data_IF_425931456496
#
_entry.id   IF_425931456496
#
_cell.length_a   1.000
_cell.length_b   1.000
_cell.length_c   1.000
_cell.angle_alpha   90.00
_cell.angle_beta   90.00
_cell.angle_gamma   90.00
#
_symmetry.space_group_name_H-M   'P 1'
#
loop_
_entity.id
_entity.type
_entity.pdbx_description
1 polymer ?
#
# COMPACT_ATOMS: atom_id res chain seq x y z
N UNK A 1 16.24 -18.95 12.39
CA UNK A 1 14.99 -18.45 12.64
C UNK A 1 14.78 -16.56 12.66
N UNK A 2 13.95 -16.75 11.59
CA UNK A 2 14.00 -14.96 11.51
C UNK A 2 13.19 -14.48 13.11
N UNK A 3 13.86 -13.68 13.40
CA UNK A 3 12.83 -12.85 14.85
C UNK A 3 11.65 -11.78 13.43
N UNK A 4 10.55 -11.92 14.45
CA UNK A 4 9.08 -11.79 13.74
C UNK A 4 7.67 -11.37 14.69
N UNK A 5 7.08 -10.78 14.40
CA UNK A 5 5.75 -10.35 15.16
C UNK A 5 4.31 -10.15 13.62
N UNK A 6 3.58 -10.54 14.05
CA UNK A 6 2.59 -9.67 13.51
C UNK A 6 2.15 -8.74 14.17
N UNK A 7 1.55 -7.68 13.44
CA UNK A 7 0.70 -6.71 14.05
C UNK A 7 -0.79 -6.77 13.81
N UNK A 8 -1.88 -5.57 14.19
CA UNK A 8 -3.04 -6.06 14.48
C UNK A 8 -3.56 -5.95 12.74
N UNK A 9 -4.35 -6.60 12.37
CA UNK A 9 -5.09 -6.53 11.19
C UNK A 9 -5.57 -5.16 10.70
N UNK A 10 -5.43 -4.43 9.52
CA UNK A 10 -6.36 -3.52 9.26
C UNK A 10 -7.76 -3.97 8.28
N UNK A 11 -8.33 -4.23 9.02
CA UNK A 11 -9.72 -4.49 8.48
C UNK A 11 -10.89 -3.75 8.13
N UNK A 12 -10.91 -3.10 7.21
CA UNK A 12 -11.33 -2.04 7.03
C UNK A 12 -12.39 -2.34 5.53
N UNK A 13 -13.81 -2.26 5.35
CA UNK A 13 -14.02 -2.33 4.06
C UNK A 13 -13.57 -1.88 2.88
N UNK A 14 -12.58 -0.93 2.99
CA UNK A 14 -12.16 -0.16 1.95
C UNK A 14 -10.43 -0.86 1.75
N UNK A 15 -10.10 -1.12 2.81
CA UNK A 15 -8.71 -1.29 2.45
C UNK A 15 -8.39 -2.53 3.59
N UNK A 16 -7.88 -3.70 3.24
CA UNK A 16 -7.59 -5.03 4.05
C UNK A 16 -6.21 -4.83 3.85
N UNK A 17 -5.73 -5.11 5.08
CA UNK A 17 -4.50 -5.72 5.51
C UNK A 17 -3.46 -6.53 6.85
N UNK A 18 -2.68 -7.10 6.30
CA UNK A 18 -2.06 -7.83 7.22
C UNK A 18 -0.60 -7.61 7.09
N UNK A 19 0.09 -7.42 8.35
CA UNK A 19 1.58 -6.88 8.73
C UNK A 19 2.42 -7.62 9.56
N UNK A 20 3.22 -8.13 8.64
CA UNK A 20 4.25 -8.46 9.53
C UNK A 20 5.61 -7.65 9.75
N UNK A 21 6.02 -7.52 11.02
CA UNK A 21 7.32 -6.58 11.25
C UNK A 21 8.33 -7.72 11.44
N UNK A 22 9.83 -7.26 10.44
CA UNK A 22 10.86 -8.22 10.83
C UNK A 22 11.85 -7.62 11.37
N UNK A 23 12.40 -8.19 12.36
CA UNK A 23 13.86 -7.83 13.19
C UNK A 23 15.33 -7.89 12.47
N UNK A 24 15.46 -6.59 12.07
CA UNK A 24 16.83 -6.56 11.47
C UNK A 24 18.11 -6.02 12.16
N UNK A 25 19.18 -6.20 11.93
CA UNK A 25 20.29 -5.21 12.85
C UNK A 25 20.21 -4.14 12.94
N UNK A 26 19.86 -3.46 11.49
CA UNK A 26 19.66 -2.35 11.18
C UNK A 26 18.46 -1.56 11.69
N UNK A 27 17.60 -1.96 12.54
CA UNK A 27 16.25 -1.87 13.01
C UNK A 27 15.24 -2.52 12.15
N UNK A 28 14.07 -2.68 13.02
CA UNK A 28 12.56 -3.26 12.40
C UNK A 28 11.86 -2.88 10.80
N UNK A 29 11.71 -3.76 10.52
CA UNK A 29 11.05 -3.34 8.84
C UNK A 29 9.63 -3.96 9.11
N UNK A 30 8.51 -3.18 9.16
CA UNK A 30 7.24 -3.68 8.48
C UNK A 30 6.65 -3.71 7.05
N UNK A 31 6.56 -5.62 6.83
CA UNK A 31 6.11 -5.77 5.45
C UNK A 31 4.30 -5.98 6.08
N UNK A 32 3.46 -5.85 4.78
CA UNK A 32 2.01 -5.16 4.48
C UNK A 32 1.89 -5.89 3.00
N UNK A 33 1.06 -6.82 3.37
CA UNK A 33 -0.01 -7.41 2.57
C UNK A 33 -1.03 -6.95 2.38
N UNK A 34 -1.66 -6.09 0.98
CA UNK A 34 -3.17 -5.04 1.05
C UNK A 34 -3.71 -5.05 0.19
N UNK A 35 -4.90 -5.31 0.06
CA UNK A 35 -6.14 -5.60 -0.78
C UNK A 35 -7.27 -4.24 -0.70
N UNK A 36 -7.35 -3.53 -1.25
CA UNK A 36 -8.31 -2.79 -1.73
C UNK A 36 -9.93 -2.95 -2.19
N UNK A 37 -10.76 -3.14 -1.95
CA UNK A 37 -12.08 -3.90 -3.14
C UNK A 37 -12.20 -2.67 -3.34
N UNK A 38 -12.86 -2.75 -4.96
CA UNK A 38 -12.52 -1.90 -6.20
C UNK A 38 -14.29 -1.36 -6.02
N UNK A 39 -15.25 -1.69 -4.75
CA UNK A 39 -16.16 -1.23 -5.10
C UNK A 39 -16.32 0.63 -4.00
N UNK A 40 -14.87 0.35 -3.11
CA UNK A 40 -15.45 1.53 -1.87
C UNK A 40 -14.26 2.88 -2.07
N UNK A 41 -14.82 3.92 -2.16
CA UNK A 41 -14.04 4.64 -2.53
C UNK A 41 -13.14 5.24 -1.36
N UNK A 42 -11.87 5.38 -1.84
CA UNK A 42 -10.59 5.58 -0.60
C UNK A 42 -10.44 6.97 -0.81
N UNK A 43 -9.79 7.75 0.42
CA UNK A 43 -9.47 8.90 0.45
C UNK A 43 -8.08 8.83 0.95
N UNK A 44 -7.72 10.61 0.45
CA UNK A 44 -5.67 10.12 1.16
C UNK A 44 -5.92 10.40 2.26
N UNK A 45 -6.88 10.91 3.34
CA UNK A 45 -7.02 10.46 4.54
C UNK A 45 -6.80 9.16 5.35
N UNK A 46 -7.50 8.28 4.69
CA UNK A 46 -7.73 6.87 4.75
C UNK A 46 -6.22 6.19 4.41
N UNK A 47 -5.58 6.11 3.13
CA UNK A 47 -4.45 5.95 3.48
C UNK A 47 -3.70 6.62 3.84
N UNK A 48 -3.32 7.26 4.06
CA UNK A 48 -2.83 8.41 5.43
C UNK A 48 -2.80 7.67 6.95
N UNK A 49 -3.73 7.48 7.71
CA UNK A 49 -4.05 6.45 8.34
C UNK A 49 -3.55 5.31 8.66
N UNK A 50 -3.88 4.43 7.52
CA UNK A 50 -3.24 2.81 7.10
C UNK A 50 -1.50 3.25 6.71
N UNK A 51 -0.96 3.88 6.20
CA UNK A 51 0.58 4.28 6.32
C UNK A 51 1.17 4.30 7.25
N UNK A 52 0.73 5.41 8.05
CA UNK A 52 1.17 5.60 9.52
C UNK A 52 0.85 4.48 10.25
N UNK A 53 -0.12 3.33 10.19
CA UNK A 53 -0.07 2.25 11.01
C UNK A 53 1.69 1.68 10.72
N UNK A 54 2.30 1.24 9.66
CA UNK A 54 3.25 0.78 9.26
C UNK A 54 4.49 1.18 9.67
N UNK A 55 4.79 2.40 9.74
CA UNK A 55 5.59 2.83 11.10
C UNK A 55 6.79 3.68 9.87
N UNK A 56 7.92 4.08 9.98
CA UNK A 56 8.40 4.62 9.52
C UNK A 56 9.65 4.21 8.28
N UNK A 57 9.49 2.60 8.48
CA UNK A 57 10.44 1.52 7.19
C UNK A 57 9.72 0.70 7.17
N UNK A 58 8.79 0.50 6.46
CA UNK A 58 7.90 -0.41 5.90
C UNK A 58 7.84 -0.89 4.14
N UNK A 59 7.71 -2.13 3.81
CA UNK A 59 7.33 -2.38 2.19
C UNK A 59 5.62 -2.68 2.40
N UNK A 60 5.17 -2.06 1.93
CA UNK A 60 3.59 -2.26 1.20
C UNK A 60 3.41 -2.56 0.03
N UNK A 61 2.69 -4.18 -0.06
CA UNK A 61 2.69 -4.43 -1.64
C UNK A 61 1.15 -5.25 -1.90
N UNK A 62 0.77 -5.22 -3.24
CA UNK A 62 -0.86 -5.78 -3.02
C UNK A 62 -1.39 -4.89 -4.19
N UNK A 63 -2.74 -5.45 -4.23
CA UNK A 63 -3.53 -4.90 -4.99
C UNK A 63 -4.50 -4.17 -4.64
N UNK A 64 -4.10 -2.56 -4.63
CA UNK A 64 -4.43 -1.60 -4.12
C UNK A 64 -5.65 -1.27 -5.24
N UNK A 65 -6.20 -1.86 -6.08
CA UNK A 65 -7.42 -1.37 -7.54
C UNK A 65 -7.22 -0.13 -7.99
N UNK A 66 -6.12 0.46 -7.67
CA UNK A 66 -5.17 2.23 -8.13
C UNK A 66 -4.76 1.59 -9.46
N UNK A 67 -5.69 2.48 -10.09
CA UNK A 67 -4.93 3.47 -11.97
C UNK A 67 -4.55 4.51 -11.59
N UNK A 68 -3.21 4.64 -12.17
CA UNK A 68 -2.62 5.87 -12.16
C UNK A 68 -1.48 5.99 -13.22
N UNK A 69 -0.81 6.29 -14.39
CA UNK A 69 0.00 6.75 -15.65
C UNK A 69 1.34 6.14 -14.70
N UNK A 70 1.70 6.93 -13.24
CA UNK A 70 3.28 6.22 -12.68
C UNK A 70 3.78 5.23 -12.49
N UNK A 71 2.57 4.18 -12.55
CA UNK A 71 2.38 2.82 -12.21
C UNK A 71 2.00 2.29 -13.36
N UNK A 72 2.11 2.44 -14.51
CA UNK A 72 1.81 1.61 -16.09
C UNK A 72 0.52 1.68 -16.60
N UNK A 73 -0.23 2.38 -15.66
CA UNK A 73 -1.93 2.20 -15.98
C UNK A 73 -1.93 3.63 -17.55
N UNK A 74 -2.64 2.67 -18.44
CA UNK A 74 -3.56 3.94 -19.49
C UNK A 74 -4.26 5.31 -18.88
N UNK A 75 -4.70 5.23 -17.62
CA UNK A 75 -5.78 6.69 -17.23
C UNK A 75 -5.52 6.57 -15.48
N UNK A 76 -5.74 7.61 -14.91
CA UNK A 76 -6.06 8.00 -13.57
C UNK A 76 -7.27 7.38 -12.98
N UNK A 77 -7.45 6.53 -12.27
CA UNK A 77 -9.22 6.68 -11.48
C UNK A 77 -9.24 8.10 -10.69
N UNK A 78 -10.17 7.99 -9.87
CA UNK A 78 -10.41 8.64 -8.44
C UNK A 78 -9.12 8.60 -6.93
N UNK A 79 -9.57 6.62 -7.21
CA UNK A 79 -8.34 6.49 -6.44
C UNK A 79 -7.19 6.16 -6.29
N UNK A 80 -6.23 6.57 -7.56
CA UNK A 80 -5.01 6.47 -8.18
C UNK A 80 -4.29 7.76 -7.60
N UNK A 81 -5.63 8.68 -8.64
CA UNK A 81 -5.55 10.42 -7.57
C UNK A 81 -5.12 9.71 -5.88
N UNK A 82 -5.97 9.53 -5.69
CA UNK A 82 -5.80 9.88 -3.94
C UNK A 82 -4.86 8.78 -3.40
N UNK A 83 -3.92 7.55 -3.72
CA UNK A 83 -2.83 6.89 -3.11
C UNK A 83 -1.75 8.05 -3.90
N UNK A 84 -1.69 8.34 -4.97
CA UNK A 84 -0.35 8.89 -5.51
C UNK A 84 -0.17 10.45 -4.53
N UNK A 85 -0.89 11.10 -4.01
CA UNK A 85 -1.11 12.29 -3.24
C UNK A 85 -0.52 11.64 -2.13
N UNK A 86 -1.58 11.01 -1.37
CA UNK A 86 -0.61 10.62 -0.40
C UNK A 86 0.92 9.99 -0.18
N UNK A 87 1.02 9.37 -1.65
CA UNK A 87 2.63 9.04 -1.40
C UNK A 87 3.35 10.71 -1.32
N UNK A 88 3.20 11.49 -2.17
CA UNK A 88 3.81 12.29 -2.25
C UNK A 88 3.92 13.26 -0.97
N UNK A 89 2.78 13.25 -0.21
CA UNK A 89 2.56 14.16 0.82
C UNK A 89 3.52 13.32 2.01
N UNK A 90 3.29 12.28 2.27
CA UNK A 90 3.94 11.34 3.21
C UNK A 90 5.97 11.32 2.71
N UNK A 91 6.25 11.54 1.27
CA UNK A 91 7.54 11.40 0.62
C UNK A 91 7.74 9.59 0.48
N UNK A 92 6.62 8.85 0.59
CA UNK A 92 6.61 7.77 0.05
C UNK A 92 7.14 7.35 -1.34
N UNK A 93 8.22 6.32 -1.36
CA UNK A 93 8.60 6.09 -2.77
C UNK A 93 7.39 4.91 -3.23
N UNK A 94 7.45 5.07 -4.62
CA UNK A 94 6.65 3.77 -5.37
C UNK A 94 7.47 2.99 -6.39
N UNK A 95 7.40 1.54 -5.86
CA UNK A 95 8.14 0.47 -7.06
C UNK A 95 7.45 0.15 -7.85
N UNK A 96 7.32 0.15 -9.39
CA UNK A 96 6.93 -0.19 -10.26
C UNK A 96 7.67 -0.18 -11.02
N UNK A 97 7.46 -1.13 -11.84
CA UNK A 97 8.11 -1.51 -13.34
C UNK A 97 7.27 -0.20 -14.87
N UNK A 98 6.66 0.51 -14.46
CA UNK A 98 6.09 1.36 -15.35
C UNK A 98 5.27 1.02 -16.34
N UNK A 99 5.40 -0.50 -16.43
CA UNK A 99 4.37 -1.54 -17.44
C UNK A 99 2.72 -1.87 -16.33
N UNK A 100 1.82 -2.13 -16.85
CA UNK A 100 0.73 -3.11 -17.17
C UNK A 100 0.86 -3.93 -16.12
N UNK A 101 0.33 -4.14 -15.13
CA UNK A 101 0.13 -5.69 -14.02
C UNK A 101 -0.74 -5.53 -14.39
N UNK A 102 -1.07 -6.70 -15.64
CA UNK A 102 -1.88 -7.49 -16.49
C UNK A 102 -3.04 -8.64 -15.67
N UNK A 103 -3.65 -8.67 -15.40
CA UNK A 103 -5.00 -9.74 -14.38
C UNK A 103 -5.59 -9.81 -16.00
N UNK A 104 -5.32 -11.56 -16.78
CA UNK A 104 -5.81 -11.99 -17.76
C UNK A 104 -7.33 -12.28 -17.32
N UNK A 105 -8.32 -11.53 -18.29
CA UNK A 105 -9.61 -11.51 -18.30
C UNK A 105 -9.64 -13.13 -18.61
#
# INVERSE_FOLDING_TARGET
HIKHHELPGYQYDYIQSTSVVVDFLAGPITFSAVYCPPRHNITSYQFNEFFATLGCRFLSGGDYNAKHPVWGSRLANSRGRQLLRTLNERNLDHLSTCKPTYWPS
#
